data_IF_332877552344
#
_entry.id   IF_332877552344
#
_cell.length_a   1.000
_cell.length_b   1.000
_cell.length_c   1.000
_cell.angle_alpha   90.00
_cell.angle_beta   90.00
_cell.angle_gamma   90.00
#
_symmetry.space_group_name_H-M   'P 1'
#
loop_
_entity.id
_entity.type
_entity.pdbx_description
1 polymer ?
#
# COMPACT_ATOMS: atom_id res chain seq x y z
N UNK A 1 13.93 -4.60 -0.95
CA UNK A 1 13.06 -3.65 -1.72
C UNK A 1 11.75 -4.41 -1.61
N UNK A 2 10.94 -4.14 -0.63
CA UNK A 2 9.55 -4.71 -0.67
C UNK A 2 8.87 -4.89 -1.97
N UNK A 3 8.00 -5.61 -2.64
CA UNK A 3 7.01 -6.07 -3.67
C UNK A 3 6.23 -4.54 -4.13
N UNK A 4 5.50 -4.31 -2.35
CA UNK A 4 4.46 -2.96 -2.43
C UNK A 4 5.35 -1.62 -3.07
N UNK A 5 6.41 -1.20 -2.32
CA UNK A 5 7.59 0.09 -2.51
C UNK A 5 7.80 0.40 -4.21
N UNK A 6 8.24 -1.07 -4.73
CA UNK A 6 8.06 -1.02 -6.00
C UNK A 6 7.32 -0.86 -7.11
N UNK A 7 6.05 -1.29 -6.64
CA UNK A 7 4.60 -1.40 -7.49
C UNK A 7 4.29 0.68 -7.00
N UNK A 8 4.14 0.81 -5.91
CA UNK A 8 4.23 2.47 -5.92
C UNK A 8 5.04 3.54 -6.42
N UNK A 9 6.17 3.11 -6.74
CA UNK A 9 7.33 3.71 -7.37
C UNK A 9 7.24 3.98 -8.99
N UNK A 10 6.57 2.68 -9.54
CA UNK A 10 6.39 2.16 -11.13
C UNK A 10 5.17 3.15 -11.58
N UNK A 11 4.61 2.55 -10.38
CA UNK A 11 3.53 2.95 -11.33
C UNK A 11 2.78 4.62 -10.49
N UNK A 12 3.32 5.02 -9.93
CA UNK A 12 3.00 6.43 -9.15
C UNK A 12 4.41 7.59 -9.52
N UNK A 13 4.58 7.77 -10.90
CA UNK A 13 5.76 8.71 -11.32
C UNK A 13 5.54 10.07 -10.49
N UNK A 14 6.81 10.20 -9.68
CA UNK A 14 6.87 11.82 -8.78
C UNK A 14 6.34 11.47 -7.50
N UNK A 15 6.05 10.71 -7.09
CA UNK A 15 6.34 9.97 -5.41
C UNK A 15 7.54 9.59 -4.98
N UNK A 16 8.00 10.28 -3.97
CA UNK A 16 9.09 9.62 -3.22
C UNK A 16 8.31 8.66 -2.08
N UNK A 17 8.81 7.37 -2.49
CA UNK A 17 8.32 6.32 -1.43
C UNK A 17 9.49 5.49 -0.93
N UNK A 18 9.50 5.76 -0.07
CA UNK A 18 10.62 5.38 1.15
C UNK A 18 10.30 4.31 2.05
N UNK A 19 10.65 3.31 2.28
CA UNK A 19 10.82 1.54 2.80
C UNK A 19 11.09 1.88 4.38
N UNK A 20 10.17 2.38 5.55
CA UNK A 20 10.53 2.77 6.56
C UNK A 20 10.62 1.67 7.57
N UNK A 21 9.82 0.54 7.17
CA UNK A 21 9.89 -1.02 7.56
C UNK A 21 9.01 -2.17 6.94
N UNK A 22 9.52 -3.35 6.75
CA UNK A 22 9.32 -4.53 6.50
C UNK A 22 9.67 -5.68 7.19
N UNK A 23 8.55 -6.58 7.00
CA UNK A 23 8.19 -7.60 8.44
C UNK A 23 7.27 -8.38 7.65
N UNK A 24 8.07 -10.32 8.58
CA UNK A 24 6.69 -10.79 8.27
C UNK A 24 6.19 -11.12 9.45
N UNK A 25 4.69 -11.56 9.87
CA UNK A 25 4.15 -12.22 11.28
C UNK A 25 3.56 -13.62 10.81
N UNK A 26 4.29 -14.39 11.30
CA UNK A 26 3.70 -15.61 10.48
C UNK A 26 3.62 -15.43 8.87
N UNK A 27 1.95 -15.80 8.89
CA UNK A 27 2.28 -15.88 6.87
C UNK A 27 1.78 -14.37 6.46
N UNK A 28 1.48 -13.29 7.14
CA UNK A 28 1.21 -11.81 6.77
C UNK A 28 2.66 -11.37 6.91
N UNK A 29 2.55 -10.35 5.60
CA UNK A 29 3.60 -10.08 5.09
C UNK A 29 3.30 -8.76 5.53
N UNK A 30 3.77 -7.25 6.34
CA UNK A 30 3.73 -6.37 6.35
C UNK A 30 4.54 -5.02 5.80
N UNK A 31 4.65 -4.37 5.30
CA UNK A 31 5.40 -3.06 4.64
C UNK A 31 4.93 -1.64 5.28
N UNK A 32 6.00 -1.04 5.90
CA UNK A 32 4.99 0.79 6.10
C UNK A 32 6.34 1.05 5.01
N UNK A 33 5.93 2.43 4.06
CA UNK A 33 6.56 3.43 3.34
C UNK A 33 6.18 4.62 4.22
N UNK A 34 7.17 5.80 3.56
CA UNK A 34 6.98 7.00 4.01
C UNK A 34 6.65 7.46 2.44
N UNK A 35 5.71 8.26 1.94
CA UNK A 35 4.91 8.88 0.59
C UNK A 35 5.76 10.09 0.76
N UNK A 36 5.89 10.61 -0.07
CA UNK A 36 5.75 12.29 0.02
C UNK A 36 5.09 12.55 -1.77
N UNK A 37 3.96 13.63 -1.80
CA UNK A 37 3.51 13.93 -3.04
C UNK A 37 2.97 15.52 -2.53
N UNK A 38 3.28 16.01 -4.00
CA UNK A 38 3.07 17.44 -3.33
C UNK A 38 3.16 18.29 -2.17
N UNK A 39 4.95 18.18 -1.53
CA UNK A 39 4.68 18.95 -0.32
C UNK A 39 4.42 18.10 0.44
N UNK A 40 3.44 17.42 0.65
CA UNK A 40 2.74 16.66 1.90
C UNK A 40 3.60 15.34 1.70
N UNK A 41 3.64 14.82 2.97
CA UNK A 41 4.27 13.28 3.64
C UNK A 41 3.06 12.58 3.82
N UNK A 42 2.97 11.69 3.96
CA UNK A 42 1.56 10.46 4.78
C UNK A 42 2.61 9.00 4.96
N UNK A 43 2.11 7.96 6.04
CA UNK A 43 2.48 7.08 5.93
C UNK A 43 1.47 5.77 5.22
N UNK A 44 1.92 5.10 4.44
CA UNK A 44 1.46 3.88 3.92
C UNK A 44 1.47 2.04 4.82
N UNK A 45 0.95 1.99 5.13
CA UNK A 45 1.08 0.74 5.88
C UNK A 45 0.22 -0.66 4.36
N UNK A 46 0.91 -0.83 4.30
CA UNK A 46 0.83 -2.26 3.49
C UNK A 46 0.91 -3.83 3.99
N UNK A 47 -0.31 -4.38 4.07
CA UNK A 47 -0.25 -5.68 4.99
C UNK A 47 -1.14 -6.41 3.47
N UNK A 48 -0.37 -8.00 3.49
CA UNK A 48 -0.78 -9.17 2.59
C UNK A 48 -1.01 -10.44 3.87
N UNK A 49 -1.59 -10.83 3.27
CA UNK A 49 -1.88 -12.29 3.91
C UNK A 49 -2.09 -13.37 2.99
N UNK A 50 -0.96 -14.39 2.42
CA UNK A 50 -1.83 -15.66 1.25
C UNK A 50 -2.69 -16.50 1.56
N UNK A 51 -3.46 -16.70 1.04
CA UNK A 51 -4.99 -17.47 1.71
C UNK A 51 -4.96 -18.71 0.12
N UNK A 52 -5.81 -19.79 0.82
CA UNK A 52 -5.89 -20.94 -0.10
C UNK A 52 -6.09 -20.37 -1.80
N UNK A 53 -6.07 -21.74 -2.60
CA UNK A 53 -6.51 -21.11 -4.07
C UNK A 53 -6.05 -19.58 -4.91
N UNK A 54 -5.29 -18.71 -4.15
CA UNK A 54 -4.15 -18.05 -4.80
C UNK A 54 -5.35 -16.45 -4.55
N UNK A 55 -6.07 -16.65 -2.99
CA UNK A 55 -6.75 -15.59 -2.81
C UNK A 55 -5.73 -15.01 -1.77
N UNK A 56 -5.65 -13.49 -1.84
CA UNK A 56 -4.72 -12.96 -0.69
C UNK A 56 -5.97 -11.90 0.25
N UNK A 57 -5.72 -11.93 1.66
CA UNK A 57 -6.38 -10.71 2.22
C UNK A 57 -5.63 -9.70 2.70
N UNK A 58 -5.89 -8.80 2.11
CA UNK A 58 -5.14 -7.88 2.01
C UNK A 58 -5.51 -6.11 3.10
N UNK A 59 -4.94 -5.14 3.61
CA UNK A 59 -5.33 -4.55 4.08
C UNK A 59 -4.18 -3.08 3.59
N UNK A 60 -4.72 -1.59 3.37
CA UNK A 60 -3.96 -0.95 2.64
C UNK A 60 -4.64 0.26 3.86
N UNK A 61 -3.71 0.97 4.81
CA UNK A 61 -3.57 2.11 5.95
C UNK A 61 -2.80 3.02 5.44
N UNK A 62 -3.78 4.37 5.01
CA UNK A 62 -2.74 5.56 4.95
C UNK A 62 -3.21 6.55 5.84
N UNK A 63 -1.86 7.16 6.14
CA UNK A 63 -2.30 8.07 7.24
C UNK A 63 -1.80 8.96 7.08
N UNK A 64 -1.83 10.38 7.51
CA UNK A 64 -1.58 11.55 7.47
C UNK A 64 -1.39 12.33 8.49
N UNK A 65 -0.90 13.60 8.78
CA UNK A 65 -1.35 14.30 9.75
C UNK A 65 -2.91 14.50 10.24
N UNK A 66 -3.42 14.55 9.58
CA UNK A 66 -5.06 15.14 10.04
C UNK A 66 -6.13 14.10 9.55
N UNK A 67 -5.60 12.97 8.83
CA UNK A 67 -6.63 11.90 8.63
C UNK A 67 -5.95 10.53 8.72
N UNK A 68 -6.66 9.68 8.75
CA UNK A 68 -6.29 8.46 8.52
C UNK A 68 -7.33 7.24 7.75
N UNK A 69 -6.86 6.49 6.72
CA UNK A 69 -7.90 5.77 5.71
C UNK A 69 -7.50 4.36 6.03
N UNK A 70 -8.74 3.50 5.86
CA UNK A 70 -8.26 1.69 5.93
C UNK A 70 -8.94 1.30 4.66
N UNK A 71 -8.44 0.45 3.78
CA UNK A 71 -8.80 -0.18 3.13
C UNK A 71 -8.88 -1.40 3.02
N UNK A 72 -9.76 -2.38 2.93
CA UNK A 72 -9.19 -3.83 2.97
C UNK A 72 -9.76 -4.70 2.23
N UNK A 73 -9.18 -5.95 1.49
CA UNK A 73 -10.03 -6.63 0.64
C UNK A 73 -9.63 -8.10 0.93
N UNK A 74 -10.58 -8.99 -0.27
CA UNK A 74 -10.00 -10.48 -0.11
C UNK A 74 -9.91 -10.65 -1.75
N UNK A 75 -9.14 -10.69 -2.44
CA UNK A 75 -9.23 -10.75 -3.98
C UNK A 75 -7.53 -11.43 -4.39
N UNK A 76 -8.03 -12.07 -5.54
CA UNK A 76 -6.84 -12.84 -6.19
C UNK A 76 -5.73 -11.43 -6.59
N UNK A 77 -3.95 -11.96 -6.68
CA UNK A 77 -3.22 -11.12 -6.73
C UNK A 77 -3.23 -10.14 -7.76
N UNK A 78 -3.84 -10.37 -8.86
CA UNK A 78 -3.78 -9.22 -9.96
C UNK A 78 -4.75 -8.29 -9.83
N UNK A 79 -5.96 -8.99 -8.70
CA UNK A 79 -6.95 -7.91 -8.94
C UNK A 79 -6.94 -6.99 -7.56
N UNK A 80 -5.78 -7.54 -6.73
CA UNK A 80 -5.36 -6.93 -5.13
C UNK A 80 -5.10 -5.99 -6.12
N UNK A 81 -3.68 -5.64 -6.70
CA UNK A 81 -3.42 -4.94 -7.22
C UNK A 81 -3.59 -3.62 -8.12
N UNK A 82 -4.41 -4.05 -8.94
CA UNK A 82 -5.48 -3.16 -9.60
C UNK A 82 -6.15 -2.56 -8.30
N UNK A 83 -6.93 -2.95 -7.60
CA UNK A 83 -7.85 -2.08 -6.55
C UNK A 83 -6.91 -1.45 -5.80
N UNK A 84 -5.33 -1.86 -5.30
CA UNK A 84 -4.46 -0.79 -4.32
C UNK A 84 -4.00 0.08 -5.12
N UNK A 85 -4.10 0.15 -6.96
CA UNK A 85 -3.57 1.45 -7.34
C UNK A 85 -4.72 2.12 -7.31
N UNK A 86 -6.29 2.20 -7.73
CA UNK A 86 -7.25 2.83 -7.86
C UNK A 86 -7.20 3.58 -6.67
N UNK A 87 -7.09 2.87 -5.14
CA UNK A 87 -7.55 3.39 -4.23
C UNK A 87 -6.13 4.23 -3.46
N UNK A 88 -5.22 4.40 -4.00
CA UNK A 88 -3.68 5.60 -4.00
C UNK A 88 -4.00 6.16 -4.90
N UNK A 89 -4.47 5.96 -5.94
CA UNK A 89 -4.54 6.97 -6.79
C UNK A 89 -5.85 8.17 -6.74
N UNK A 90 -6.61 7.57 -5.99
CA UNK A 90 -7.78 8.26 -5.46
C UNK A 90 -7.22 9.09 -4.43
N UNK A 91 -6.74 8.63 -3.71
CA UNK A 91 -6.39 9.19 -1.87
C UNK A 91 -4.91 10.94 -2.59
N UNK A 92 -4.49 10.52 -3.22
CA UNK A 92 -2.90 11.31 -4.15
C UNK A 92 -3.68 12.79 -4.71
N UNK A 93 -4.99 11.96 -5.45
CA UNK A 93 -5.45 13.28 -6.26
C UNK A 93 -6.99 13.91 -5.26
N UNK A 94 -7.10 13.33 -4.22
CA UNK A 94 -7.69 14.03 -3.44
C UNK A 94 -7.06 15.08 -1.91
N UNK A 95 -5.86 14.50 -2.46
CA UNK A 95 -4.97 15.35 -1.21
C UNK A 95 -4.28 16.43 -2.43
#
# INVERSE_FOLDING_TARGET
MGEFTEMLKREFGGLEAREIYSTKLGNRSVEILEVKAKGSRFLVMFQDEPKKHDIHRWSLIITSANNSRTIQGMDKLDTLKMRIKENVRAIIEGL
#
